data_IF_652163008130
#
_entry.id   IF_652163008130
#
_cell.length_a   1.000
_cell.length_b   1.000
_cell.length_c   1.000
_cell.angle_alpha   90.00
_cell.angle_beta   90.00
_cell.angle_gamma   90.00
#
_symmetry.space_group_name_H-M   'P 1'
#
loop_
_entity.id
_entity.type
_entity.pdbx_description
1 polymer ?
#
# COMPACT_ATOMS: atom_id res chain seq x y z
N UNK A 1 -49.09 -14.92 -29.95
CA UNK A 1 -49.10 -13.56 -29.55
C UNK A 1 -49.07 -12.85 -28.73
N UNK A 2 -47.83 -12.84 -28.50
CA UNK A 2 -47.38 -12.07 -26.94
C UNK A 2 -46.17 -11.10 -26.96
N UNK A 3 -46.46 -9.22 -27.02
CA UNK A 3 -45.73 -8.40 -27.07
C UNK A 3 -44.45 -8.48 -26.62
N UNK A 4 -43.05 -8.19 -26.84
CA UNK A 4 -42.16 -7.62 -25.54
C UNK A 4 -42.10 -6.41 -25.24
N UNK A 5 -42.01 -6.56 -24.07
CA UNK A 5 -42.30 -5.17 -23.06
C UNK A 5 -40.84 -4.27 -23.10
N UNK A 6 -40.59 -3.02 -23.58
CA UNK A 6 -39.35 -2.89 -23.42
C UNK A 6 -39.12 -2.04 -21.75
N UNK A 7 -37.88 -2.65 -21.87
CA UNK A 7 -37.24 -2.21 -20.50
C UNK A 7 -36.10 -0.67 -20.71
N UNK A 8 -36.70 0.37 -19.99
CA UNK A 8 -35.69 1.56 -20.31
C UNK A 8 -34.25 0.94 -19.67
N UNK A 9 -33.13 2.01 -20.70
CA UNK A 9 -32.00 1.44 -20.46
C UNK A 9 -31.40 2.30 -19.20
N UNK A 10 -30.93 1.32 -18.57
CA UNK A 10 -30.18 2.00 -17.02
C UNK A 10 -29.06 2.54 -18.00
N UNK A 11 -28.91 4.02 -17.63
CA UNK A 11 -27.63 4.36 -17.99
C UNK A 11 -26.66 4.36 -17.45
N UNK A 12 -25.40 3.45 -18.62
CA UNK A 12 -24.10 3.32 -17.75
C UNK A 12 -23.86 4.82 -16.75
N UNK A 13 -23.51 4.28 -15.71
CA UNK A 13 -22.64 4.93 -14.67
C UNK A 13 -21.15 4.77 -15.28
N UNK A 14 -20.42 5.72 -16.34
CA UNK A 14 -19.33 5.88 -16.55
C UNK A 14 -18.07 6.36 -15.36
N UNK A 15 -18.11 5.26 -14.74
CA UNK A 15 -16.70 5.60 -13.81
C UNK A 15 -15.46 6.01 -14.45
N UNK A 16 -15.55 7.28 -14.91
CA UNK A 16 -14.26 7.69 -15.10
C UNK A 16 -12.95 7.70 -14.56
N UNK A 17 -12.50 6.77 -14.47
CA UNK A 17 -11.27 6.62 -13.95
C UNK A 17 -9.89 7.48 -14.71
N UNK A 18 -10.21 9.15 -15.01
CA UNK A 18 -9.18 9.96 -14.92
C UNK A 18 -8.01 10.07 -13.90
N UNK A 19 -6.96 9.72 -14.86
CA UNK A 19 -6.05 9.54 -13.77
C UNK A 19 -5.47 11.31 -13.73
N UNK A 20 -6.10 11.44 -12.37
CA UNK A 20 -5.73 12.85 -11.89
C UNK A 20 -4.13 13.32 -11.65
N UNK A 21 -3.59 14.04 -12.71
CA UNK A 21 -2.34 14.29 -12.32
C UNK A 21 -2.25 15.37 -11.05
N UNK A 22 -1.21 14.06 -10.03
CA UNK A 22 -0.56 14.91 -8.67
C UNK A 22 -0.47 16.71 -8.74
N UNK A 23 -1.39 17.30 -8.23
CA UNK A 23 -1.55 18.37 -7.81
C UNK A 23 -0.61 18.43 -6.81
N UNK A 24 0.26 20.15 -7.18
CA UNK A 24 1.16 20.90 -5.80
C UNK A 24 0.26 21.24 -5.09
N UNK A 25 0.40 21.69 -3.84
CA UNK A 25 -0.51 22.94 -3.11
C UNK A 25 0.00 24.12 -3.31
N UNK A 26 -1.16 24.72 -3.70
CA UNK A 26 -0.67 26.41 -3.95
C UNK A 26 -0.11 27.09 -2.66
N UNK A 27 1.12 27.36 -3.14
CA UNK A 27 1.99 28.48 -2.60
C UNK A 27 0.87 29.19 -1.11
N UNK A 28 0.47 28.82 -0.07
CA UNK A 28 -0.39 29.95 0.84
C UNK A 28 -0.89 28.65 1.41
N UNK A 29 -1.24 27.73 1.29
CA UNK A 29 -1.88 26.42 1.99
C UNK A 29 -0.86 25.45 2.50
N UNK A 30 -0.62 25.44 3.97
CA UNK A 30 0.00 23.99 4.21
C UNK A 30 -0.77 22.96 4.63
N UNK A 31 -0.11 21.92 4.16
CA UNK A 31 -0.83 20.67 4.31
C UNK A 31 -1.74 20.36 5.64
N UNK A 32 -2.93 19.69 5.56
CA UNK A 32 -3.18 19.82 7.44
C UNK A 32 -2.68 19.13 8.27
N UNK A 33 -1.53 17.84 7.65
CA UNK A 33 -0.66 17.79 9.04
C UNK A 33 0.54 18.54 9.33
N UNK A 34 0.59 19.60 8.12
CA UNK A 34 1.59 20.42 8.75
C UNK A 34 0.70 22.00 9.24
N UNK A 35 -0.51 22.04 9.01
CA UNK A 35 -1.09 22.95 9.50
C UNK A 35 -1.70 22.31 11.20
N UNK A 36 -1.87 21.19 11.53
CA UNK A 36 -1.80 20.72 12.54
C UNK A 36 -0.86 20.59 13.59
N UNK A 37 0.42 20.37 12.83
CA UNK A 37 1.84 20.87 13.57
C UNK A 37 1.90 21.59 14.06
N UNK A 38 1.97 23.50 13.22
CA UNK A 38 2.61 24.39 13.45
C UNK A 38 1.67 24.81 14.13
N UNK A 39 0.54 24.61 14.15
CA UNK A 39 -0.66 25.68 14.59
C UNK A 39 -1.40 25.02 15.97
N UNK A 40 -1.61 24.10 15.99
CA UNK A 40 -2.28 23.16 16.99
C UNK A 40 -1.50 22.49 18.21
N UNK A 41 -0.49 21.51 17.13
CA UNK A 41 0.28 20.81 18.40
C UNK A 41 1.74 21.18 19.06
N UNK A 42 2.37 21.83 18.40
CA UNK A 42 3.51 22.48 19.12
C UNK A 42 3.25 23.56 19.75
N UNK A 43 2.16 24.39 19.46
CA UNK A 43 2.20 25.60 20.38
C UNK A 43 1.07 25.42 21.65
N UNK A 44 0.26 24.20 21.32
CA UNK A 44 -0.56 23.90 22.25
C UNK A 44 -0.99 22.47 23.00
N UNK A 45 -1.37 21.49 21.96
CA UNK A 45 -1.16 20.13 22.54
C UNK A 45 -0.53 19.11 23.17
N UNK A 46 0.77 19.51 22.35
CA UNK A 46 2.59 18.93 23.01
C UNK A 46 2.51 19.50 24.33
N UNK A 47 2.38 20.36 24.54
CA UNK A 47 2.40 21.36 26.07
C UNK A 47 1.16 21.42 27.36
N UNK A 48 -0.23 21.73 26.79
CA UNK A 48 -1.29 21.98 27.71
C UNK A 48 -2.29 20.58 27.46
N UNK A 49 -2.36 20.08 26.57
CA UNK A 49 -3.47 18.99 26.47
C UNK A 49 -2.69 17.56 26.72
N UNK A 50 -1.85 16.94 26.24
CA UNK A 50 -0.66 16.02 26.65
C UNK A 50 -0.77 16.05 28.56
N UNK A 51 -1.15 17.18 29.16
CA UNK A 51 -0.65 16.75 30.42
C UNK A 51 -1.70 15.89 30.83
N UNK A 52 -2.85 15.94 30.61
CA UNK A 52 -3.86 14.87 30.76
C UNK A 52 -4.46 13.83 30.49
N UNK A 53 -3.92 13.90 28.60
CA UNK A 53 -4.09 12.86 27.28
C UNK A 53 -3.46 12.51 27.26
N UNK A 54 -2.76 11.44 28.01
CA UNK A 54 -1.71 10.38 27.51
C UNK A 54 -2.12 9.55 28.48
N UNK A 55 -1.75 8.08 27.81
CA UNK A 55 -1.84 6.58 28.55
C UNK A 55 -2.12 6.29 29.54
N UNK A 56 -1.18 7.01 30.27
CA UNK A 56 -1.60 7.63 31.67
C UNK A 56 -2.17 8.74 32.37
N UNK A 57 -2.45 9.14 31.83
CA UNK A 57 -2.98 10.84 32.45
C UNK A 57 -4.54 10.88 32.54
N UNK A 58 -5.03 11.72 33.66
CA UNK A 58 -6.37 12.08 33.74
C UNK A 58 -7.36 11.82 32.94
N UNK A 59 -7.34 11.79 31.70
CA UNK A 59 -7.94 11.58 30.28
C UNK A 59 -7.84 10.65 29.52
N UNK A 60 -7.55 9.54 30.05
CA UNK A 60 -6.42 8.43 29.58
C UNK A 60 -7.76 7.07 28.91
N UNK A 61 -8.73 7.71 29.93
CA UNK A 61 -10.14 6.69 29.28
C UNK A 61 -10.94 7.41 28.30
N UNK A 62 -10.59 8.70 27.87
CA UNK A 62 -11.19 9.58 26.83
C UNK A 62 -10.35 8.77 25.29
N UNK A 63 -11.82 9.89 24.17
CA UNK A 63 -11.27 9.35 22.74
C UNK A 63 -9.98 10.37 22.28
N UNK A 64 -9.35 11.19 23.09
CA UNK A 64 -8.28 12.25 23.02
C UNK A 64 -7.10 11.46 24.15
N UNK A 65 -6.59 10.20 23.43
CA UNK A 65 -5.25 10.30 23.87
C UNK A 65 -4.05 10.09 22.68
N UNK A 66 -3.13 11.10 23.47
CA UNK A 66 -1.84 11.78 23.12
C UNK A 66 -0.27 10.80 22.87
N UNK A 67 0.23 10.65 21.74
CA UNK A 67 1.46 10.23 22.02
C UNK A 67 2.03 10.83 22.40
N UNK A 68 2.82 10.96 23.44
CA UNK A 68 4.45 11.75 23.60
C UNK A 68 5.03 12.10 22.68
N UNK A 69 5.49 13.85 22.63
CA UNK A 69 6.17 14.17 21.71
C UNK A 69 7.61 13.36 21.38
N UNK A 70 8.49 13.00 21.87
CA UNK A 70 9.24 12.02 21.89
C UNK A 70 9.34 10.72 21.32
N UNK A 71 7.94 10.35 21.43
CA UNK A 71 7.55 9.12 20.66
C UNK A 71 7.66 9.38 19.31
N UNK A 72 8.29 7.97 18.17
CA UNK A 72 8.40 7.71 17.29
C UNK A 72 7.16 8.19 16.43
N UNK A 73 6.93 9.01 15.58
CA UNK A 73 5.66 9.05 14.41
C UNK A 73 4.69 9.35 15.29
N UNK A 74 4.90 10.54 16.69
CA UNK A 74 3.85 11.04 17.11
C UNK A 74 3.04 12.30 16.58
N UNK A 75 3.39 12.91 15.61
CA UNK A 75 3.06 13.78 15.54
C UNK A 75 2.10 13.34 14.69
N UNK A 76 2.07 13.06 13.13
CA UNK A 76 1.40 11.71 12.69
C UNK A 76 0.07 10.80 13.29
N UNK A 77 0.73 10.38 13.95
CA UNK A 77 -0.28 9.51 14.45
C UNK A 77 -1.78 10.40 15.65
N UNK A 78 -0.99 11.37 16.34
CA UNK A 78 -2.08 12.85 17.14
C UNK A 78 -2.53 13.24 15.99
N UNK A 79 -1.97 13.79 15.23
CA UNK A 79 -2.93 14.18 13.42
C UNK A 79 -4.26 13.32 13.46
N UNK A 80 -3.79 12.11 13.19
CA UNK A 80 -5.14 11.31 13.03
C UNK A 80 -6.29 11.01 14.18
N UNK A 81 -5.85 10.87 15.52
CA UNK A 81 -6.91 11.08 16.40
C UNK A 81 -6.90 12.39 16.66
N UNK A 82 -7.13 13.40 16.37
CA UNK A 82 -7.40 14.84 16.80
C UNK A 82 -7.94 14.92 15.54
N UNK A 83 -8.00 14.72 13.93
CA UNK A 83 -8.86 14.66 13.24
C UNK A 83 -9.63 14.08 13.16
N UNK A 84 -9.88 12.77 13.71
CA UNK A 84 -11.19 12.06 14.06
C UNK A 84 -12.41 12.82 15.12
N UNK A 85 -11.77 13.62 15.94
CA UNK A 85 -12.77 14.04 16.31
C UNK A 85 -13.14 15.69 16.22
N UNK A 86 -12.03 16.16 15.13
CA UNK A 86 -12.34 17.78 14.60
C UNK A 86 -13.68 17.21 13.55
N UNK A 87 -14.09 15.86 13.04
CA UNK A 87 -14.92 15.03 12.00
C UNK A 87 -16.28 14.89 13.01
N UNK A 88 -16.11 14.70 14.26
CA UNK A 88 -17.28 14.37 15.15
C UNK A 88 -18.20 15.73 15.78
N UNK A 89 -19.10 15.86 14.67
CA UNK A 89 -19.95 17.34 14.94
C UNK A 89 -21.04 16.67 15.81
N UNK A 90 -21.41 15.08 16.13
CA UNK A 90 -22.91 15.01 17.01
C UNK A 90 -23.62 16.23 16.51
N UNK A 91 -24.55 16.67 17.59
CA UNK A 91 -25.48 17.59 17.21
C UNK A 91 -25.25 19.10 17.10
N UNK A 92 -23.91 19.45 17.01
CA UNK A 92 -23.45 20.63 17.24
C UNK A 92 -22.28 20.57 17.27
N UNK A 93 -21.36 21.99 17.13
CA UNK A 93 -19.99 22.09 17.07
C UNK A 93 -18.96 20.91 17.63
N UNK A 94 -18.32 20.64 16.16
CA UNK A 94 -17.20 19.48 17.20
C UNK A 94 -16.86 19.55 18.71
N UNK A 95 -16.74 18.17 18.91
CA UNK A 95 -15.46 18.04 20.36
C UNK A 95 -14.27 18.63 20.54
N UNK A 96 -13.69 18.48 19.74
CA UNK A 96 -12.72 19.07 19.72
C UNK A 96 -12.13 20.35 19.60
N UNK A 97 -13.33 21.47 19.37
CA UNK A 97 -13.56 22.90 19.84
C UNK A 97 -14.06 23.66 20.71
N UNK A 98 -15.28 23.01 20.93
CA UNK A 98 -16.19 23.10 22.23
C UNK A 98 -15.51 22.39 23.75
N UNK A 99 -14.88 21.62 23.43
CA UNK A 99 -14.29 21.26 24.84
C UNK A 99 -13.17 21.74 25.49
N UNK A 100 -12.33 22.27 24.92
CA UNK A 100 -11.13 23.12 25.36
C UNK A 100 -11.30 24.52 25.39
N UNK A 101 -12.50 25.18 24.52
CA UNK A 101 -12.85 26.38 24.77
C UNK A 101 -13.82 27.02 25.51
N UNK A 102 -14.53 25.53 26.51
CA UNK A 102 -14.91 25.84 27.39
C UNK A 102 -16.73 26.06 27.40
N UNK A 103 -16.82 25.71 25.47
CA UNK A 103 -18.04 26.01 25.38
C UNK A 103 -18.94 24.56 25.29
N UNK A 104 -18.68 23.83 25.55
CA UNK A 104 -19.37 22.24 26.04
C UNK A 104 -19.99 22.42 27.27
N UNK A 105 -21.55 21.65 26.74
CA UNK A 105 -22.72 21.82 27.94
C UNK A 105 -21.75 21.03 29.15
N UNK A 106 -20.93 20.20 28.90
CA UNK A 106 -20.84 19.52 30.25
C UNK A 106 -19.44 19.84 31.03
N UNK A 107 -18.94 21.54 30.20
CA UNK A 107 -17.42 22.12 30.69
C UNK A 107 -16.17 20.68 30.01
N UNK A 108 -15.14 21.27 30.79
CA UNK A 108 -13.79 20.89 30.20
C UNK A 108 -13.09 20.34 31.56
N UNK A 109 -12.79 19.38 31.99
CA UNK A 109 -11.62 19.02 33.42
C UNK A 109 -10.91 19.86 33.59
N UNK A 110 -10.02 19.85 32.26
CA UNK A 110 -8.70 20.74 32.53
C UNK A 110 -9.26 22.62 32.19
N UNK A 111 -10.45 22.95 31.99
CA UNK A 111 -11.10 24.32 32.12
C UNK A 111 -10.65 24.94 30.39
N UNK A 112 -10.90 26.36 30.49
CA UNK A 112 -10.66 26.32 29.27
C UNK A 112 -9.52 27.10 28.89
N UNK A 113 -8.87 26.11 27.48
CA UNK A 113 -7.52 26.69 27.69
C UNK A 113 -7.34 27.31 26.58
N UNK A 114 -7.81 27.36 25.34
CA UNK A 114 -7.95 27.79 24.58
C UNK A 114 -9.21 29.13 24.12
N UNK A 115 -9.80 29.71 25.13
CA UNK A 115 -10.69 30.61 24.90
C UNK A 115 -11.21 31.75 23.62
N UNK A 116 -12.80 31.58 23.22
CA UNK A 116 -13.22 32.63 22.33
C UNK A 116 -12.61 34.14 22.26
N UNK A 117 -12.46 34.42 20.91
CA UNK A 117 -11.77 35.12 20.06
C UNK A 117 -10.47 35.76 20.39
N UNK A 118 -9.63 34.68 20.83
CA UNK A 118 -8.02 33.59 20.73
C UNK A 118 -7.66 33.41 19.78
N UNK A 119 -5.87 33.84 19.20
CA UNK A 119 -5.65 33.32 18.30
C UNK A 119 -5.57 31.53 18.51
N UNK A 120 -5.18 31.07 19.74
CA UNK A 120 -5.72 29.78 19.92
C UNK A 120 -7.00 28.92 18.88
N UNK A 121 -8.19 29.19 19.49
CA UNK A 121 -9.68 29.24 19.12
C UNK A 121 -9.66 29.17 17.57
N UNK A 122 -9.08 30.70 17.47
CA UNK A 122 -9.26 30.84 15.97
C UNK A 122 -8.25 29.53 15.15
N UNK A 123 -7.40 28.87 15.62
CA UNK A 123 -6.52 27.83 14.82
C UNK A 123 -6.90 26.86 15.01
N UNK A 124 -8.04 26.09 16.28
CA UNK A 124 -8.94 25.02 16.18
C UNK A 124 -10.11 25.28 15.59
N UNK A 125 -10.68 26.23 15.52
CA UNK A 125 -11.91 26.53 14.64
C UNK A 125 -11.25 26.30 13.10
N UNK A 126 -10.12 26.94 12.17
CA UNK A 126 -10.01 26.98 10.98
C UNK A 126 -9.22 25.64 10.82
N UNK A 127 -8.69 25.17 11.88
CA UNK A 127 -8.36 23.21 11.75
C UNK A 127 -9.56 22.31 11.15
N UNK A 128 -10.88 22.40 12.32
CA UNK A 128 -11.99 21.78 12.05
C UNK A 128 -12.37 22.19 11.12
N UNK A 129 -12.30 23.69 10.70
CA UNK A 129 -12.86 23.94 9.43
C UNK A 129 -12.38 23.52 8.11
N UNK A 130 -11.43 23.27 8.01
CA UNK A 130 -9.96 22.08 7.08
C UNK A 130 -10.85 21.17 7.16
N UNK A 131 -10.68 20.24 8.63
CA UNK A 131 -11.17 18.81 8.01
C UNK A 131 -12.33 18.53 7.55
N UNK A 132 -13.40 19.44 7.74
CA UNK A 132 -14.87 19.78 7.13
C UNK A 132 -14.91 19.95 5.91
N UNK A 133 -14.35 20.84 5.07
CA UNK A 133 -14.56 21.06 3.95
C UNK A 133 -15.16 22.48 4.06
N UNK A 134 -15.37 23.32 4.94
CA UNK A 134 -16.15 24.82 4.99
C UNK A 134 -15.84 25.54 4.07
N UNK A 135 -16.61 26.13 3.10
CA UNK A 135 -16.66 27.13 2.66
C UNK A 135 -15.42 27.83 2.70
N UNK A 136 -14.22 28.63 1.63
CA UNK A 136 -13.49 29.31 1.97
C UNK A 136 -12.51 28.78 2.71
N UNK A 137 -11.78 27.90 3.81
CA UNK A 137 -11.34 26.88 4.40
C UNK A 137 -10.82 26.26 3.28
N UNK A 138 -9.13 26.04 3.44
CA UNK A 138 -8.06 25.67 2.68
C UNK A 138 -8.54 23.93 3.01
N UNK A 139 -8.81 23.19 1.90
CA UNK A 139 -9.81 21.81 1.94
C UNK A 139 -8.64 20.94 2.62
N UNK A 140 -7.96 21.46 2.82
CA UNK A 140 -6.31 20.23 3.82
C UNK A 140 -6.01 19.03 2.75
N UNK A 141 -7.10 18.82 1.50
CA UNK A 141 -6.91 17.91 0.48
C UNK A 141 -4.93 18.25 0.20
N UNK A 142 -4.94 19.29 -0.22
CA UNK A 142 -4.06 19.49 -1.06
C UNK A 142 -4.33 19.13 -2.53
N UNK A 143 -5.10 18.84 -2.68
CA UNK A 143 -5.87 18.51 -4.21
C UNK A 143 -7.09 19.23 -4.47
N UNK A 144 -6.47 20.40 -4.90
CA UNK A 144 -7.38 21.03 -5.95
C UNK A 144 -7.87 20.18 -7.41
N UNK A 145 -8.69 20.56 -7.63
CA UNK A 145 -8.94 19.66 -9.00
C UNK A 145 -7.80 19.88 -10.24
N UNK A 146 -7.32 19.30 -10.54
CA UNK A 146 -6.17 19.72 -11.50
C UNK A 146 -7.14 20.57 -12.91
N UNK A 147 -6.71 21.90 -12.98
CA UNK A 147 -7.22 22.48 -14.00
C UNK A 147 -6.36 22.21 -15.58
N UNK A 148 -6.86 22.48 -16.55
CA UNK A 148 -6.07 22.43 -18.10
C UNK A 148 -5.17 23.34 -17.53
N UNK A 149 -3.25 22.60 -17.39
CA UNK A 149 -2.10 23.40 -17.60
C UNK A 149 -1.63 23.44 -16.07
N UNK A 150 -2.41 22.32 -15.00
CA UNK A 150 -1.60 22.69 -13.96
C UNK A 150 -0.12 21.75 -14.08
N UNK A 151 0.76 22.09 -13.55
CA UNK A 151 2.12 21.14 -13.76
C UNK A 151 2.05 20.19 -13.70
N UNK A 152 2.22 18.90 -14.61
CA UNK A 152 2.83 17.49 -13.61
C UNK A 152 3.73 17.33 -12.91
N UNK A 153 3.12 17.11 -11.70
CA UNK A 153 4.28 17.22 -10.84
C UNK A 153 4.47 15.49 -10.72
N UNK A 154 5.60 15.44 -11.23
CA UNK A 154 6.23 13.84 -11.23
C UNK A 154 6.21 13.04 -10.05
N UNK A 155 6.18 11.92 -9.19
CA UNK A 155 6.34 11.12 -8.13
C UNK A 155 7.90 11.07 -7.82
N UNK A 156 8.15 10.98 -6.47
CA UNK A 156 9.23 10.70 -6.70
C UNK A 156 9.93 8.79 -7.05
N UNK A 157 11.04 8.79 -7.53
CA UNK A 157 11.69 7.58 -7.70
C UNK A 157 11.58 6.79 -6.78
N UNK A 158 11.29 5.14 -6.58
CA UNK A 158 11.34 4.78 -5.41
C UNK A 158 11.91 3.33 -5.78
N UNK A 159 12.13 2.82 -4.81
CA UNK A 159 12.71 1.04 -4.65
C UNK A 159 11.42 0.57 -3.33
N UNK A 160 10.51 0.03 -4.35
CA UNK A 160 9.36 -1.14 -2.87
C UNK A 160 9.81 -2.19 -2.59
N UNK A 161 10.34 -2.06 -0.90
CA UNK A 161 10.54 -3.54 -1.20
C UNK A 161 9.11 -4.41 -1.03
N UNK A 162 9.23 -5.48 -1.66
CA UNK A 162 7.77 -6.56 -1.55
C UNK A 162 7.60 -6.51 -0.01
N UNK A 163 6.23 -6.22 -0.07
CA UNK A 163 5.57 -6.71 1.16
C UNK A 163 5.35 -8.30 1.47
N UNK A 164 4.97 -8.79 2.51
CA UNK A 164 4.89 -10.51 2.90
C UNK A 164 3.71 -11.20 2.10
N UNK A 165 3.08 -9.95 1.56
CA UNK A 165 1.90 -10.70 0.74
C UNK A 165 2.09 -10.95 -0.55
N UNK A 166 2.95 -9.58 -1.09
CA UNK A 166 3.39 -9.46 -2.72
C UNK A 166 4.46 -10.71 -2.56
N UNK A 167 5.29 -10.84 -1.87
CA UNK A 167 6.25 -12.19 -1.87
C UNK A 167 5.37 -13.23 -1.98
N UNK A 168 5.40 -13.72 -1.30
CA UNK A 168 4.16 -14.47 -1.01
C UNK A 168 3.25 -15.59 -2.87
N UNK A 169 2.70 -14.36 -2.95
CA UNK A 169 2.25 -14.04 -4.20
C UNK A 169 3.31 -13.80 -5.31
N UNK A 170 4.10 -13.43 -5.58
CA UNK A 170 5.32 -13.22 -6.72
C UNK A 170 6.02 -14.61 -6.37
N UNK A 171 6.59 -15.40 -5.35
CA UNK A 171 7.01 -16.85 -5.30
C UNK A 171 5.98 -17.68 -6.35
N UNK A 172 4.34 -18.03 -5.78
CA UNK A 172 3.29 -18.86 -6.41
C UNK A 172 3.29 -18.55 -8.08
N UNK A 173 3.00 -17.62 -8.47
CA UNK A 173 3.42 -16.97 -9.64
C UNK A 173 4.55 -17.36 -10.46
N UNK A 174 5.56 -17.09 -9.95
CA UNK A 174 7.43 -17.16 -10.78
C UNK A 174 7.01 -19.27 -10.21
N UNK A 175 7.17 -19.61 -9.06
CA UNK A 175 7.35 -20.84 -8.97
C UNK A 175 6.45 -22.63 -9.27
N UNK A 176 5.37 -21.60 -9.27
CA UNK A 176 4.05 -22.39 -9.70
C UNK A 176 3.93 -23.35 -8.32
N UNK A 177 4.26 -22.85 -7.06
CA UNK A 177 4.07 -23.36 -5.91
C UNK A 177 3.51 -22.84 -4.59
N UNK A 178 2.58 -23.43 -4.44
CA UNK A 178 2.03 -22.43 -3.45
C UNK A 178 2.15 -22.87 -1.86
N UNK A 179 2.63 -22.15 -1.51
CA UNK A 179 3.40 -21.59 0.21
C UNK A 179 3.82 -20.47 0.05
N UNK A 180 3.54 -20.22 1.73
CA UNK A 180 3.44 -18.76 2.73
C UNK A 180 5.08 -18.34 3.21
N UNK A 181 5.82 -18.02 2.54
CA UNK A 181 7.10 -18.19 2.99
C UNK A 181 7.33 -16.86 3.66
N UNK A 182 6.61 -15.94 3.46
CA UNK A 182 6.45 -14.64 3.58
C UNK A 182 5.71 -14.58 5.36
N UNK A 183 5.02 -15.15 6.02
CA UNK A 183 4.66 -15.55 6.80
C UNK A 183 5.80 -15.84 8.33
N UNK A 184 6.97 -16.23 7.79
CA UNK A 184 8.27 -16.57 8.43
C UNK A 184 8.95 -14.94 8.77
N UNK A 185 8.49 -13.85 7.94
CA UNK A 185 8.87 -12.84 8.14
C UNK A 185 8.35 -12.05 9.55
N UNK A 186 9.48 -10.99 9.81
CA UNK A 186 8.86 -9.88 10.82
C UNK A 186 7.68 -9.41 10.29
N UNK A 187 6.96 -8.72 11.09
CA UNK A 187 5.84 -7.99 10.97
C UNK A 187 6.51 -6.98 10.23
N UNK A 188 5.15 -6.80 8.82
CA UNK A 188 5.46 -4.93 8.56
C UNK A 188 4.78 -4.09 9.62
N UNK A 189 5.31 -2.93 9.50
CA UNK A 189 5.32 -1.47 9.89
C UNK A 189 4.16 -0.98 9.18
N UNK A 190 3.02 -0.95 9.64
CA UNK A 190 1.79 -0.28 9.06
C UNK A 190 1.90 0.96 9.16
N UNK A 191 1.68 1.76 8.16
CA UNK A 191 1.39 3.27 8.19
C UNK A 191 0.07 3.83 7.09
N UNK A 192 -0.50 4.34 8.08
CA UNK A 192 -1.92 4.80 8.05
C UNK A 192 -2.90 3.45 7.51
N UNK A 193 -2.25 2.48 8.28
CA UNK A 193 -3.32 1.58 8.03
C UNK A 193 -2.52 0.36 7.17
N UNK A 194 -1.97 0.51 6.21
CA UNK A 194 -0.85 -0.06 5.14
C UNK A 194 0.31 -0.65 5.51
N UNK A 195 0.11 -1.55 4.57
CA UNK A 195 1.61 -2.10 4.86
C UNK A 195 2.78 -2.29 3.67
N UNK A 196 2.47 -1.24 2.88
CA UNK A 196 2.94 -1.39 1.53
C UNK A 196 3.83 0.38 1.89
N UNK A 197 3.94 1.41 2.85
CA UNK A 197 5.01 2.26 2.79
C UNK A 197 6.33 2.20 2.23
N UNK A 198 6.78 2.69 1.07
CA UNK A 198 8.23 2.56 0.64
C UNK A 198 9.20 2.67 1.58
N UNK A 199 8.71 4.23 2.81
CA UNK A 199 9.69 5.07 3.42
C UNK A 199 9.67 4.46 5.26
N UNK A 200 8.89 3.05 4.93
CA UNK A 200 9.02 2.54 6.37
C UNK A 200 9.72 1.64 6.46
N UNK A 201 9.98 1.00 5.30
CA UNK A 201 10.61 -0.63 4.73
C UNK A 201 11.82 -0.91 4.65
N UNK A 202 12.95 -1.45 5.02
CA UNK A 202 13.97 -1.88 5.02
C UNK A 202 14.50 -3.29 5.07
N UNK A 203 15.42 -3.89 4.44
CA UNK A 203 15.95 -5.03 5.14
C UNK A 203 16.93 -5.26 6.26
N UNK A 204 16.23 -5.43 7.24
CA UNK A 204 16.99 -5.52 8.78
C UNK A 204 18.11 -7.06 8.54
N UNK A 205 18.38 -7.16 9.64
CA UNK A 205 19.29 -8.29 9.81
C UNK A 205 18.16 -9.60 9.94
N UNK A 206 17.07 -9.75 11.16
CA UNK A 206 16.29 -10.65 11.08
C UNK A 206 15.65 -10.97 9.79
N UNK A 207 15.05 -9.75 8.47
CA UNK A 207 14.64 -9.91 7.55
C UNK A 207 16.18 -10.92 6.13
N UNK A 208 17.09 -10.39 6.38
CA UNK A 208 18.20 -10.72 5.72
C UNK A 208 17.62 -12.42 6.23
N UNK A 209 18.18 -12.95 7.12
CA UNK A 209 18.11 -14.34 7.69
C UNK A 209 16.92 -15.03 6.81
N UNK A 210 15.94 -14.34 7.16
CA UNK A 210 14.11 -15.23 6.72
C UNK A 210 14.35 -15.37 5.46
N UNK A 211 14.28 -14.37 4.71
CA UNK A 211 14.80 -14.24 3.19
C UNK A 211 15.88 -15.22 2.58
N UNK A 212 17.02 -15.26 3.16
CA UNK A 212 18.25 -16.24 3.02
C UNK A 212 17.10 -17.71 2.56
N UNK A 213 16.87 -18.14 3.62
CA UNK A 213 15.91 -19.50 4.23
C UNK A 213 14.89 -19.71 3.45
N UNK A 214 14.24 -18.88 3.05
CA UNK A 214 12.83 -18.80 1.92
C UNK A 214 13.57 -19.07 0.99
N UNK A 215 14.12 -18.10 0.80
CA UNK A 215 14.70 -18.25 -0.82
C UNK A 215 15.51 -19.72 -1.20
N UNK A 216 16.16 -20.39 -0.67
CA UNK A 216 16.62 -21.68 -0.31
C UNK A 216 15.47 -22.70 -0.22
N UNK A 217 14.54 -22.56 0.62
CA UNK A 217 13.36 -23.58 0.36
C UNK A 217 12.62 -23.35 -0.83
N UNK A 218 12.54 -21.95 -1.32
CA UNK A 218 11.34 -22.18 -2.59
C UNK A 218 12.66 -22.21 -3.84
N UNK A 219 14.05 -22.28 -3.59
CA UNK A 219 14.95 -23.02 -4.70
C UNK A 219 14.36 -24.69 -4.76
N UNK A 220 14.27 -24.89 -3.71
CA UNK A 220 14.40 -26.64 -3.74
C UNK A 220 13.17 -27.13 -4.12
N UNK A 221 11.67 -26.21 -3.80
CA UNK A 221 10.75 -26.31 -3.97
C UNK A 221 10.50 -26.32 -5.75
N UNK A 222 11.15 -25.01 -6.36
CA UNK A 222 11.11 -24.55 -7.95
C UNK A 222 11.75 -25.84 -8.27
N UNK A 223 12.54 -26.83 -8.31
CA UNK A 223 13.51 -27.51 -8.55
C UNK A 223 12.23 -28.85 -8.95
N UNK A 224 11.85 -29.07 -8.15
CA UNK A 224 10.88 -30.34 -8.28
C UNK A 224 9.39 -29.74 -9.23
N UNK A 225 9.23 -28.76 -9.59
CA UNK A 225 8.65 -28.62 -11.03
C UNK A 225 9.78 -27.30 -12.07
N UNK A 226 10.82 -28.63 -12.23
CA UNK A 226 11.71 -27.96 -13.15
C UNK A 226 10.88 -27.74 -14.68
N UNK A 227 10.13 -28.57 -15.17
CA UNK A 227 9.32 -29.11 -16.27
C UNK A 227 8.31 -27.85 -16.68
N UNK A 228 8.53 -26.81 -15.98
CA UNK A 228 7.31 -25.61 -15.87
C UNK A 228 8.11 -24.58 -16.50
N UNK A 229 9.32 -24.83 -16.02
CA UNK A 229 10.39 -23.36 -16.23
C UNK A 229 11.03 -23.90 -17.97
N UNK A 230 11.20 -24.50 -17.64
CA UNK A 230 12.24 -25.22 -19.67
C UNK A 230 11.73 -26.09 -20.08
N UNK A 231 11.58 -26.51 -20.94
CA UNK A 231 11.44 -28.09 -21.94
C UNK A 231 12.49 -28.61 -22.35
N UNK A 232 13.52 -27.91 -22.42
CA UNK A 232 14.65 -28.10 -22.87
C UNK A 232 15.55 -29.37 -22.37
N UNK A 233 16.29 -30.42 -23.00
CA UNK A 233 17.30 -31.34 -22.36
C UNK A 233 18.25 -30.81 -21.53
N UNK A 234 18.40 -31.43 -20.19
CA UNK A 234 19.16 -30.79 -19.16
C UNK A 234 20.91 -30.64 -19.95
N UNK A 235 21.49 -29.76 -19.50
CA UNK A 235 23.00 -29.18 -19.88
C UNK A 235 22.70 -27.90 -20.24
N UNK A 236 24.27 -27.40 -20.52
CA UNK A 236 24.78 -25.94 -20.51
C UNK A 236 23.93 -24.86 -21.48
N UNK A 237 23.45 -25.43 -22.40
CA UNK A 237 22.32 -24.74 -23.10
C UNK A 237 20.82 -24.45 -22.64
N UNK A 238 20.06 -25.47 -21.82
CA UNK A 238 19.04 -25.57 -21.33
C UNK A 238 19.12 -24.64 -19.87
N UNK A 239 20.77 -24.46 -19.21
CA UNK A 239 20.88 -23.90 -18.30
C UNK A 239 20.86 -22.24 -18.45
N UNK A 240 21.20 -22.02 -19.58
CA UNK A 240 21.39 -20.61 -20.18
C UNK A 240 20.13 -19.89 -20.70
N UNK A 241 19.12 -20.73 -21.41
CA UNK A 241 17.85 -19.82 -21.54
C UNK A 241 16.82 -20.51 -20.43
N UNK A 242 17.00 -21.18 -19.37
CA UNK A 242 16.62 -20.80 -17.96
C UNK A 242 16.75 -19.87 -17.52
N UNK A 243 18.29 -19.42 -17.61
CA UNK A 243 18.65 -18.07 -16.30
C UNK A 243 18.20 -16.83 -17.23
N UNK A 244 17.54 -16.93 -18.59
CA UNK A 244 17.58 -15.88 -19.59
C UNK A 244 15.75 -15.76 -18.77
N UNK A 245 15.09 -16.94 -19.05
CA UNK A 245 13.78 -16.97 -19.02
C UNK A 245 13.46 -16.67 -17.37
N UNK A 246 13.64 -17.24 -16.52
CA UNK A 246 13.41 -16.91 -15.29
C UNK A 246 14.14 -16.08 -14.71
N UNK A 247 15.29 -15.20 -14.84
CA UNK A 247 15.79 -13.98 -14.40
C UNK A 247 14.82 -12.65 -15.07
N UNK A 248 14.21 -13.00 -16.40
CA UNK A 248 13.26 -11.88 -16.80
C UNK A 248 12.14 -11.74 -16.28
N UNK A 249 11.66 -13.27 -15.64
CA UNK A 249 10.43 -12.99 -14.72
C UNK A 249 10.70 -12.56 -13.37
N UNK A 250 11.58 -13.11 -12.71
CA UNK A 250 12.28 -12.82 -11.43
C UNK A 250 12.19 -11.21 -10.92
N UNK A 251 13.14 -10.75 -11.81
CA UNK A 251 13.66 -9.10 -12.02
C UNK A 251 12.21 -8.61 -12.93
N UNK A 252 11.57 -8.97 -13.24
CA UNK A 252 10.03 -7.93 -13.86
C UNK A 252 10.97 -6.85 -15.01
N UNK A 253 11.83 -7.74 -15.23
CA UNK A 253 12.72 -7.25 -16.76
C UNK A 253 13.90 -8.19 -17.26
N UNK A 254 14.46 -7.57 -18.74
CA UNK A 254 15.39 -8.41 -19.33
C UNK A 254 16.75 -8.50 -18.45
N UNK A 255 17.31 -9.61 -17.90
CA UNK A 255 18.73 -9.40 -17.36
C UNK A 255 19.66 -8.80 -18.50
N UNK A 256 20.36 -7.99 -17.78
CA UNK A 256 21.81 -7.18 -18.47
C UNK A 256 22.66 -7.99 -18.80
N UNK A 257 23.65 -7.82 -19.48
CA UNK A 257 24.60 -8.89 -19.79
C UNK A 257 25.79 -9.40 -18.77
N UNK A 258 25.93 -8.31 -17.83
CA UNK A 258 26.89 -8.38 -16.63
C UNK A 258 26.15 -9.82 -15.88
N UNK A 259 24.48 -9.57 -15.44
CA UNK A 259 23.87 -10.09 -14.56
C UNK A 259 23.96 -11.45 -14.80
N UNK A 260 23.18 -11.29 -16.62
CA UNK A 260 23.16 -13.22 -17.13
C UNK A 260 24.47 -13.57 -16.99
N UNK A 261 25.90 -13.08 -17.66
CA UNK A 261 27.29 -13.79 -17.25
C UNK A 261 27.57 -14.24 -15.83
N UNK A 262 27.32 -13.31 -14.53
CA UNK A 262 26.99 -13.43 -13.00
C UNK A 262 26.52 -14.95 -12.94
N UNK A 263 25.43 -14.93 -13.01
CA UNK A 263 24.57 -16.32 -12.96
C UNK A 263 24.67 -17.68 -13.85
N UNK A 264 25.23 -16.85 -14.98
CA UNK A 264 25.95 -18.31 -15.50
C UNK A 264 27.40 -19.15 -15.26
N UNK A 265 27.87 -18.19 -14.79
CA UNK A 265 29.23 -18.37 -14.12
C UNK A 265 29.08 -19.28 -12.54
N UNK A 266 28.12 -18.42 -12.21
CA UNK A 266 27.22 -19.16 -10.97
C UNK A 266 26.42 -20.78 -10.62
N UNK A 267 25.99 -20.97 -11.96
CA UNK A 267 25.90 -22.08 -12.45
C UNK A 267 27.04 -23.16 -12.65
N UNK A 268 27.83 -22.79 -13.52
CA UNK A 268 28.94 -23.27 -13.87
C UNK A 268 29.63 -24.01 -12.94
N UNK A 269 29.72 -22.90 -11.98
CA UNK A 269 30.97 -23.31 -10.76
C UNK A 269 30.47 -24.62 -10.12
N UNK A 270 28.81 -24.13 -9.60
CA UNK A 270 28.03 -25.33 -8.71
C UNK A 270 27.74 -26.89 -9.88
N UNK A 271 27.41 -26.95 -10.96
CA UNK A 271 26.94 -27.44 -11.87
C UNK A 271 28.16 -29.00 -12.09
N UNK A 272 29.67 -27.77 -12.46
CA UNK A 272 31.06 -28.86 -12.40
C UNK A 272 31.12 -30.17 -11.28
N UNK A 273 30.27 -29.37 -9.92
CA UNK A 273 30.67 -30.34 -9.03
C UNK A 273 29.48 -31.16 -8.48
N UNK A 274 28.49 -30.40 -8.75
CA UNK A 274 27.42 -30.83 -7.97
C UNK A 274 26.05 -31.29 -8.69
N UNK A 275 26.37 -31.14 -10.16
CA UNK A 275 25.47 -31.24 -11.43
C UNK A 275 24.48 -30.41 -11.55
N UNK A 276 23.88 -30.51 -12.65
CA UNK A 276 22.70 -29.72 -13.34
C UNK A 276 21.85 -28.82 -12.50
N UNK A 277 20.61 -29.86 -11.83
CA UNK A 277 19.92 -29.42 -10.72
C UNK A 277 20.41 -28.75 -9.85
N UNK A 278 21.81 -28.96 -8.92
CA UNK A 278 22.36 -28.34 -8.09
C UNK A 278 22.37 -26.80 -8.46
N UNK A 279 23.12 -26.86 -9.78
CA UNK A 279 23.50 -25.76 -10.22
C UNK A 279 22.56 -24.85 -10.53
N UNK A 280 20.98 -25.15 -11.05
CA UNK A 280 19.78 -24.60 -11.13
C UNK A 280 19.25 -24.12 -9.74
N UNK A 281 19.36 -24.88 -8.83
CA UNK A 281 18.60 -24.74 -7.34
C UNK A 281 19.65 -23.49 -6.79
N UNK A 282 20.40 -22.95 -6.88
CA UNK A 282 22.02 -22.52 -6.31
C UNK A 282 21.65 -21.15 -7.25
N UNK A 283 21.62 -21.03 -8.51
CA UNK A 283 21.06 -19.69 -9.23
C UNK A 283 19.54 -19.58 -8.74
N UNK A 284 18.17 -20.14 -8.48
CA UNK A 284 17.53 -19.66 -8.39
C UNK A 284 17.77 -19.23 -6.74
N UNK A 285 17.79 -19.61 -5.50
CA UNK A 285 18.17 -18.87 -4.90
C UNK A 285 19.04 -17.53 -4.68
N UNK A 286 19.59 -17.51 -5.44
CA UNK A 286 20.74 -16.26 -5.49
C UNK A 286 19.88 -15.10 -6.67
N UNK A 287 19.14 -15.44 -7.04
CA UNK A 287 18.22 -14.75 -7.48
C UNK A 287 17.42 -14.02 -6.78
N UNK A 288 16.54 -14.70 -5.67
CA UNK A 288 15.60 -14.64 -4.74
C UNK A 288 15.71 -13.77 -4.32
N UNK A 289 17.10 -13.62 -3.65
CA UNK A 289 18.16 -12.89 -2.82
C UNK A 289 18.09 -11.73 -3.79
N UNK A 290 18.35 -11.22 -4.87
CA UNK A 290 18.56 -10.17 -5.15
C UNK A 290 17.98 -9.14 -4.98
N UNK A 291 18.13 -7.98 -4.80
CA UNK A 291 17.30 -6.92 -4.66
C UNK A 291 16.82 -6.37 -5.65
N UNK A 292 17.33 -6.82 -7.57
CA UNK A 292 16.26 -6.70 -8.64
C UNK A 292 14.97 -7.62 -8.12
N UNK A 293 14.54 -8.56 -7.56
CA UNK A 293 14.12 -9.53 -7.20
C UNK A 293 13.10 -8.61 -5.72
N UNK A 294 13.37 -8.38 -5.13
CA UNK A 294 12.85 -8.45 -3.66
C UNK A 294 12.50 -6.40 -3.64
N UNK A 295 13.26 -6.12 -4.75
CA UNK A 295 12.32 -4.30 -4.39
C UNK A 295 11.38 -4.15 -6.00
N UNK A 296 10.29 -3.68 -6.04
CA UNK A 296 10.25 -3.61 -7.40
C UNK A 296 10.81 -1.34 -7.10
N UNK A 297 11.20 -1.87 -8.69
CA UNK A 297 11.84 -0.25 -9.26
C UNK A 297 10.79 0.52 -10.01
N UNK A 298 11.37 2.05 -9.60
CA UNK A 298 9.73 3.13 -9.60
C UNK A 298 11.37 3.90 -10.11
N UNK A 299 12.38 3.51 -11.06
CA UNK A 299 13.57 4.83 -11.13
C UNK A 299 13.55 5.35 -12.67
N UNK A 300 12.72 5.10 -13.33
CA UNK A 300 12.38 5.48 -15.11
C UNK A 300 13.83 5.94 -15.70
N UNK A 301 13.49 6.21 -16.61
CA UNK A 301 14.71 6.64 -17.35
C UNK A 301 14.45 8.39 -17.61
N UNK A 302 15.57 9.00 -17.64
CA UNK A 302 16.01 10.58 -17.27
C UNK A 302 15.10 11.26 -18.86
N UNK A 303 14.48 12.14 -19.13
CA UNK A 303 13.87 12.77 -20.23
C UNK A 303 14.29 14.14 -20.59
N UNK A 304 15.87 14.69 -20.40
CA UNK A 304 16.40 16.30 -20.04
C UNK A 304 16.10 16.62 -19.52
N UNK A 305 14.89 17.28 -18.92
CA UNK A 305 14.47 17.94 -18.19
C UNK A 305 14.09 18.11 -16.38
N UNK A 306 14.87 16.70 -15.69
CA UNK A 306 14.96 16.76 -14.78
C UNK A 306 13.34 15.19 -14.28
N UNK A 307 12.90 15.13 -15.56
CA UNK A 307 12.46 14.05 -15.52
C UNK A 307 12.34 12.82 -15.69
N UNK A 308 11.84 11.74 -14.98
CA UNK A 308 12.38 10.58 -15.54
C UNK A 308 10.92 9.42 -15.98
N UNK A 309 10.69 9.07 -16.88
CA UNK A 309 9.63 8.62 -17.40
C UNK A 309 9.74 6.78 -17.39
N UNK A 310 8.96 6.64 -16.34
CA UNK A 310 9.06 4.70 -15.73
C UNK A 310 8.88 4.14 -17.82
N UNK A 311 9.52 3.07 -17.41
CA UNK A 311 10.07 2.29 -18.54
C UNK A 311 8.98 0.69 -18.48
N UNK A 312 8.63 0.32 -19.33
CA UNK A 312 7.70 -0.07 -20.18
C UNK A 312 7.55 -1.54 -19.36
N UNK A 313 8.27 -2.03 -18.78
CA UNK A 313 8.85 -3.32 -18.09
C UNK A 313 8.06 -2.18 -16.10
N UNK A 314 8.59 -1.06 -16.05
CA UNK A 314 8.10 -0.52 -14.65
C UNK A 314 6.67 -0.72 -14.72
N UNK A 315 6.05 -0.06 -15.90
CA UNK A 315 4.66 0.14 -15.49
C UNK A 315 4.35 -1.28 -15.80
N UNK A 316 4.37 -2.21 -16.52
CA UNK A 316 3.83 -3.55 -16.10
C UNK A 316 4.34 -4.07 -14.83
N UNK A 317 5.03 -3.45 -14.07
CA UNK A 317 5.43 -4.48 -12.90
C UNK A 317 4.63 -3.36 -11.63
N UNK A 318 4.00 -2.12 -12.28
CA UNK A 318 3.25 -1.51 -11.33
C UNK A 318 1.70 -1.90 -11.15
N UNK A 319 1.52 -2.15 -12.52
CA UNK A 319 0.09 -2.41 -13.06
C UNK A 319 -0.33 -3.65 -12.74
N UNK A 320 0.45 -4.66 -12.05
CA UNK A 320 0.31 -6.39 -11.89
C UNK A 320 0.43 -6.36 -10.26
N UNK A 321 1.39 -5.45 -9.84
CA UNK A 321 1.49 -5.20 -7.98
C UNK A 321 -0.19 -4.57 -7.54
N UNK A 322 -0.84 -3.29 -8.64
CA UNK A 322 -1.58 -2.63 -8.06
C UNK A 322 -2.85 -3.91 -8.46
N UNK A 323 -2.95 -4.53 -9.02
CA UNK A 323 -4.12 -5.14 -9.45
C UNK A 323 -4.38 -6.54 -8.78
N UNK A 324 -2.99 -7.27 -8.65
CA UNK A 324 -2.87 -8.80 -8.72
C UNK A 324 -2.00 -8.68 -7.13
N UNK A 325 -1.16 -7.95 -6.48
CA UNK A 325 -0.33 -8.35 -5.74
C UNK A 325 1.12 -9.22 -5.79
N UNK A 326 0.87 -8.75 -7.69
CA UNK A 326 2.05 -10.22 -8.01
C UNK A 326 2.63 -9.34 -8.95
N UNK A 327 3.56 -10.19 -9.54
CA UNK A 327 4.48 -10.05 -10.60
C UNK A 327 3.62 -10.05 -12.18
N UNK A 328 4.31 -9.43 -13.12
CA UNK A 328 3.71 -9.10 -14.45
C UNK A 328 3.15 -11.21 -15.18
N UNK A 329 2.27 -10.97 -15.84
CA UNK A 329 1.94 -12.13 -16.81
C UNK A 329 2.61 -12.24 -17.83
N UNK A 330 2.61 -13.09 -18.94
CA UNK A 330 3.29 -13.40 -19.90
C UNK A 330 2.32 -12.55 -21.27
N UNK A 331 0.73 -12.05 -21.10
CA UNK A 331 0.77 -11.11 -21.81
C UNK A 331 1.20 -9.51 -21.29
N UNK A 332 1.38 -9.10 -20.26
CA UNK A 332 2.04 -7.66 -19.86
C UNK A 332 3.75 -7.64 -20.25
N UNK A 333 4.41 -8.84 -19.77
CA UNK A 333 5.38 -8.88 -20.22
C UNK A 333 5.67 -8.76 -21.91
N UNK A 334 4.84 -9.80 -22.61
CA UNK A 334 4.44 -8.93 -24.33
C UNK A 334 4.63 -7.52 -24.66
N UNK A 335 3.60 -6.37 -23.80
CA UNK A 335 3.08 -5.61 -23.75
C UNK A 335 4.59 -4.86 -23.66
N UNK A 336 5.09 -5.01 -22.67
CA UNK A 336 6.43 -4.36 -22.13
C UNK A 336 7.57 -4.52 -23.33
N UNK A 337 7.90 -5.71 -23.85
CA UNK A 337 8.62 -5.80 -24.54
C UNK A 337 8.35 -5.27 -26.03
N UNK A 338 7.25 -4.86 -26.34
CA UNK A 338 6.26 -4.51 -27.63
C UNK A 338 6.67 -2.87 -27.54
N UNK A 339 6.71 -1.98 -26.03
CA UNK A 339 6.88 -0.40 -26.04
C UNK A 339 5.67 -0.31 -26.18
N UNK A 340 4.71 -1.08 -25.73
CA UNK A 340 2.83 -0.83 -25.75
C UNK A 340 2.39 -0.57 -24.05
N UNK A 341 3.30 0.27 -23.39
CA UNK A 341 2.85 0.60 -22.17
C UNK A 341 3.34 2.15 -22.15
N UNK A 342 3.45 3.37 -22.57
CA UNK A 342 3.74 4.25 -22.65
C UNK A 342 2.26 5.75 -22.74
N UNK A 343 1.48 5.23 -23.19
CA UNK A 343 -0.23 6.59 -22.58
C UNK A 343 -1.06 5.97 -22.05
N UNK A 344 -1.50 6.65 -21.84
CA UNK A 344 -3.08 6.48 -20.98
C UNK A 344 -3.98 5.53 -21.97
N UNK A 345 -4.35 5.69 -23.22
CA UNK A 345 -5.00 4.46 -23.51
C UNK A 345 -4.50 2.97 -23.50
N UNK A 346 -3.00 2.63 -23.71
CA UNK A 346 -2.28 1.32 -23.50
C UNK A 346 -2.64 0.69 -22.06
N UNK A 347 -2.57 1.65 -21.23
CA UNK A 347 -2.19 1.54 -19.60
C UNK A 347 -3.75 1.30 -19.35
N UNK A 348 -4.71 2.02 -19.93
CA UNK A 348 -5.94 1.86 -18.77
C UNK A 348 -6.67 0.47 -19.90
N UNK A 349 -6.27 0.19 -21.04
CA UNK A 349 -6.46 -1.37 -21.25
C UNK A 349 -6.34 -2.22 -20.97
N UNK A 350 -4.95 -2.20 -20.36
CA UNK A 350 -4.04 -3.57 -19.39
C UNK A 350 -4.84 -3.19 -18.08
N UNK A 351 -5.44 -1.88 -17.41
CA UNK A 351 -5.47 -1.83 -16.36
C UNK A 351 -6.86 -2.82 -15.59
N UNK A 352 -8.14 -2.15 -17.12
CA UNK A 352 -8.92 -3.35 -16.90
C UNK A 352 -8.93 -4.68 -17.10
N UNK A 353 -8.19 -4.81 -18.40
CA UNK A 353 -7.91 -7.01 -18.04
C UNK A 353 -7.49 -6.95 -16.90
N UNK A 354 -6.55 -6.55 -16.34
CA UNK A 354 -5.83 -6.92 -15.30
C UNK A 354 -6.91 -6.55 -13.72
N UNK A 355 -7.80 -5.86 -13.40
CA UNK A 355 -8.82 -6.09 -12.97
C UNK A 355 -10.00 -6.73 -13.38
N UNK A 356 -10.31 -7.32 -14.58
CA UNK A 356 -11.72 -8.33 -14.70
C UNK A 356 -10.99 -9.74 -14.73
N UNK A 357 -9.75 -9.54 -14.30
CA UNK A 357 -9.16 -11.01 -14.28
C UNK A 357 -9.58 -11.47 -12.27
N UNK A 358 -10.12 -13.33 -12.36
CA UNK A 358 -10.22 -13.33 -10.92
C UNK A 358 -9.20 -13.46 -10.03
N UNK A 359 -7.71 -12.96 -10.64
CA UNK A 359 -6.51 -12.52 -9.59
C UNK A 359 -6.76 -11.50 -9.01
N UNK A 360 -7.54 -10.28 -9.08
CA UNK A 360 -7.83 -8.88 -8.65
C UNK A 360 -8.24 -9.11 -7.31
N UNK A 361 -9.09 -10.26 -7.04
CA UNK A 361 -10.15 -10.51 -5.83
C UNK A 361 -8.84 -10.69 -4.90
N UNK A 362 -7.81 -11.17 -4.90
CA UNK A 362 -7.04 -11.48 -3.46
C UNK A 362 -6.26 -10.34 -3.43
N UNK A 363 -5.94 -9.04 -4.15
CA UNK A 363 -5.75 -7.83 -3.97
C UNK A 363 -6.63 -6.94 -3.35
N UNK A 364 -8.03 -6.96 -4.46
CA UNK A 364 -8.95 -6.25 -3.50
C UNK A 364 -9.23 -6.58 -1.96
N UNK A 365 -9.45 -7.87 -1.83
CA UNK A 365 -9.16 -8.73 -0.35
C UNK A 365 -8.71 -8.01 0.47
N UNK A 366 -7.26 -8.10 0.47
CA UNK A 366 -5.72 -7.51 0.72
C UNK A 366 -6.34 -5.80 0.82
N UNK A 367 -6.55 -5.26 -0.18
CA UNK A 367 -6.70 -3.65 0.50
C UNK A 367 -7.61 -3.26 1.04
N UNK A 368 -9.38 -3.71 1.20
CA UNK A 368 -10.29 -3.76 1.64
C UNK A 368 -9.80 -3.97 3.46
N UNK A 369 -9.26 -5.37 3.52
CA UNK A 369 -8.68 -5.56 5.08
C UNK A 369 -8.43 -4.87 5.68
N UNK A 370 -7.75 -4.04 5.04
CA UNK A 370 -6.22 -3.01 5.59
C UNK A 370 -6.90 -1.59 5.81
N UNK A 371 -8.02 -1.48 4.34
CA UNK A 371 -8.46 0.48 4.59
C UNK A 371 -9.36 -0.32 5.68
N UNK A 372 -10.35 -0.79 5.75
CA UNK A 372 -11.19 -1.01 7.04
C UNK A 372 -10.60 -1.55 8.31
N UNK A 373 -9.65 -2.10 8.06
CA UNK A 373 -9.23 -2.49 9.27
C UNK A 373 -9.98 -3.80 9.44
N UNK A 374 -9.89 -4.63 8.97
CA UNK A 374 -11.26 -5.85 9.49
C UNK A 374 -10.55 -7.06 10.27
N UNK A 375 -9.13 -6.86 10.25
CA UNK A 375 -8.26 -7.70 10.98
C UNK A 375 -8.31 -7.26 12.81
N UNK A 376 -8.77 -6.33 13.12
CA UNK A 376 -9.31 -5.68 14.40
C UNK A 376 -10.31 -6.61 14.56
N UNK A 377 -11.41 -7.11 13.82
CA UNK A 377 -12.78 -8.01 14.05
C UNK A 377 -12.18 -9.23 14.84
N UNK A 378 -10.85 -10.13 14.39
CA UNK A 378 -10.10 -11.22 15.37
C UNK A 378 -10.01 -10.98 16.68
N UNK A 379 -9.66 -9.63 16.68
CA UNK A 379 -9.39 -9.05 18.00
C UNK A 379 -10.33 -8.48 19.00
N UNK A 380 -11.81 -8.44 18.34
CA UNK A 380 -12.95 -7.60 19.25
C UNK A 380 -13.27 -8.97 20.33
N UNK A 381 -13.54 -8.42 21.15
CA UNK A 381 -14.01 -8.99 22.34
C UNK A 381 -15.51 -8.28 22.71
N UNK A 382 -16.36 -9.21 22.72
CA UNK A 382 -17.66 -8.24 23.48
C UNK A 382 -18.26 -9.08 24.93
N UNK A 383 -18.94 -8.70 25.94
CA UNK A 383 -19.38 -9.06 26.69
C UNK A 383 -20.53 -10.43 26.30
N UNK A 384 -20.28 -11.25 26.93
CA UNK A 384 -20.85 -13.28 26.32
C UNK A 384 -22.54 -12.92 27.20
N UNK A 385 -22.44 -12.35 27.73
CA UNK A 385 -23.32 -12.39 28.54
C UNK A 385 -24.71 -11.47 27.95
N UNK A 386 -24.27 -9.94 27.02
CA UNK A 386 -24.86 -9.44 26.18
C UNK A 386 -25.26 -9.97 24.75
N UNK A 387 -24.03 -10.67 24.37
CA UNK A 387 -23.69 -11.29 22.83
C UNK A 387 -23.11 -12.49 23.23
N UNK A 388 -23.91 -13.48 23.11
CA UNK A 388 -24.16 -14.62 23.02
C UNK A 388 -23.51 -15.50 21.88
N UNK A 389 -24.09 -14.73 20.71
CA UNK A 389 -24.10 -15.68 19.93
C UNK A 389 -22.78 -14.26 18.74
N UNK A 390 -21.86 -13.32 19.94
CA UNK A 390 -20.16 -13.00 18.77
C UNK A 390 -19.27 -14.36 19.30
N UNK A 391 -19.43 -14.74 18.61
CA UNK A 391 -18.38 -15.95 18.32
C UNK A 391 -17.38 -16.03 17.26
N UNK A 392 -16.45 -16.42 17.24
CA UNK A 392 -15.30 -16.47 16.00
C UNK A 392 -16.04 -16.94 14.68
N UNK A 393 -17.01 -17.80 14.65
CA UNK A 393 -17.56 -18.35 13.53
C UNK A 393 -18.34 -17.17 12.79
N UNK A 394 -18.83 -16.00 13.61
CA UNK A 394 -19.77 -15.17 13.53
C UNK A 394 -18.04 -13.59 13.13
N UNK A 395 -17.56 -13.31 13.78
CA UNK A 395 -16.69 -12.36 13.36
C UNK A 395 -16.08 -13.02 11.62
N UNK A 396 -15.48 -14.05 11.36
CA UNK A 396 -15.11 -14.50 10.43
C UNK A 396 -15.98 -14.35 9.31
N UNK A 397 -17.79 -14.73 9.74
CA UNK A 397 -18.89 -14.18 8.60
C UNK A 397 -19.11 -12.39 8.52
N UNK A 398 -19.06 -12.12 9.54
CA UNK A 398 -18.42 -10.53 9.06
C UNK A 398 -17.87 -9.83 8.32
N UNK A 399 -16.28 -10.68 8.20
CA UNK A 399 -15.16 -10.01 7.99
C UNK A 399 -15.36 -10.68 6.04
N UNK A 400 -16.01 -11.90 5.54
CA UNK A 400 -16.81 -12.66 4.39
C UNK A 400 -17.86 -11.37 3.60
N UNK A 401 -18.70 -10.79 4.53
CA UNK A 401 -19.88 -9.77 4.10
C UNK A 401 -18.81 -8.69 3.51
N UNK A 402 -18.07 -8.23 4.43
CA UNK A 402 -17.46 -7.04 4.03
C UNK A 402 -16.83 -7.33 2.76
N UNK A 403 -16.12 -8.41 2.93
CA UNK A 403 -15.00 -8.59 1.28
C UNK A 403 -16.03 -8.99 0.01
N UNK A 404 -17.33 -9.77 0.37
CA UNK A 404 -17.98 -10.11 -1.07
C UNK A 404 -18.81 -8.73 -1.39
N UNK A 405 -19.02 -8.19 -0.33
CA UNK A 405 -19.94 -6.48 -0.53
C UNK A 405 -18.65 -5.86 -1.75
N UNK A 406 -17.53 -5.97 -1.40
CA UNK A 406 -16.32 -4.81 -2.38
C UNK A 406 -16.58 -5.60 -3.57
N UNK A 407 -16.57 -6.96 -3.53
CA UNK A 407 -16.31 -8.16 -4.48
C UNK A 407 -17.41 -7.45 -5.85
N UNK A 408 -18.63 -7.39 -5.47
CA UNK A 408 -20.12 -7.10 -5.86
C UNK A 408 -20.06 -5.54 -6.57
N UNK A 409 -19.40 -4.93 -6.07
CA UNK A 409 -19.37 -3.59 -6.56
C UNK A 409 -18.33 -3.14 -7.76
N UNK A 410 -17.11 -3.67 -7.41
CA UNK A 410 -16.04 -3.22 -8.34
C UNK A 410 -15.88 -4.60 -9.62
#
# INVERSE_FOLDING_TARGET
MLSPRHFPALGALFLCVTFLPACTPESGCPDDLEFFRTRLWEPVMSVQCIACHKSDGLAAGTRLVLLPPEAPGAVERNFMTVRALARDTGEGPPLLLTKPSGLHPLGHGGGTLVAQNTPGYTDFQRFTDRINGAPGACDGSGLRACGPGTPDTSAKRRLRLLTRFEYDNTLRDLLYVDAKWGQSFPAEEMVNGFDNNADARAVGPLLSDKLLTASEEAAAAAILNLSRHVSCAAGDACAREFIQKFGERAFRRPLLDVERTRYQTLYTRVATVDGYTEGLKTVIAAMLQSPHFLYRAELGQHQGDGRYALTDYEVATQLSYLFWGSMPDEALFAKARAGALRNAEQIDQEARRLLASPRSRRMLDHFVSQWLELELLGQAQKDTSAFSDFTPTIRTAMKAETLELFDHVV
#
